data_IF_474331778957
#
_entry.id   IF_474331778957
#
_cell.length_a   1.000
_cell.length_b   1.000
_cell.length_c   1.000
_cell.angle_alpha   90.00
_cell.angle_beta   90.00
_cell.angle_gamma   90.00
#
_symmetry.space_group_name_H-M   'P 1'
#
loop_
_entity.id
_entity.type
_entity.pdbx_description
1 polymer ?
#
# COMPACT_ATOMS: atom_id res chain seq x y z
N UNK A 1 20.47 8.18 21.88
CA UNK A 1 19.36 7.43 22.29
C UNK A 1 18.47 7.59 20.63
N UNK A 2 17.53 6.68 20.48
CA UNK A 2 17.12 6.72 18.72
C UNK A 2 16.11 7.33 18.82
N UNK A 3 15.76 8.00 17.57
CA UNK A 3 14.46 8.72 17.44
C UNK A 3 13.22 7.98 17.25
N UNK A 4 12.58 8.06 18.73
CA UNK A 4 11.48 7.53 18.34
C UNK A 4 9.93 8.53 17.33
N UNK A 5 10.12 7.86 16.21
CA UNK A 5 9.15 7.92 15.29
C UNK A 5 7.81 7.59 15.31
N UNK A 6 6.97 8.08 15.97
CA UNK A 6 5.54 8.69 15.56
C UNK A 6 4.84 9.03 15.02
N UNK A 7 3.94 7.88 13.87
CA UNK A 7 3.77 8.60 12.75
C UNK A 7 2.33 8.78 13.29
N UNK A 8 1.74 9.86 13.51
CA UNK A 8 0.50 10.18 13.74
C UNK A 8 -0.08 10.36 12.73
N UNK A 9 -0.75 8.90 11.87
CA UNK A 9 -1.59 9.20 11.01
C UNK A 9 -2.99 10.19 11.29
N UNK A 10 -3.19 11.53 11.31
CA UNK A 10 -4.02 12.08 11.18
C UNK A 10 -4.75 12.22 9.93
N UNK A 11 -6.10 11.72 10.44
CA UNK A 11 -6.86 12.38 9.19
C UNK A 11 -7.04 11.88 7.32
N UNK A 12 -7.66 10.22 7.25
CA UNK A 12 -8.50 10.54 5.77
C UNK A 12 -8.77 9.16 6.14
N UNK A 13 -9.96 8.92 7.14
CA UNK A 13 -10.57 7.87 7.11
C UNK A 13 -12.23 8.75 7.17
N UNK A 14 -12.30 9.23 6.05
CA UNK A 14 -13.47 9.22 5.59
C UNK A 14 -14.62 8.15 5.72
N UNK A 15 -15.43 7.89 6.46
CA UNK A 15 -16.15 6.88 6.46
C UNK A 15 -16.78 6.24 5.32
N UNK A 16 -16.98 7.16 4.15
CA UNK A 16 -16.51 6.20 2.76
C UNK A 16 -15.79 5.68 1.89
N UNK A 17 -14.69 5.96 2.51
CA UNK A 17 -13.26 5.49 1.57
C UNK A 17 -13.24 3.66 1.88
N UNK A 18 -12.85 2.93 0.63
CA UNK A 18 -13.25 1.30 0.71
C UNK A 18 -12.05 0.65 1.69
N UNK A 19 -12.62 0.38 2.80
CA UNK A 19 -11.47 0.00 3.57
C UNK A 19 -12.33 -1.23 3.79
N UNK A 20 -10.80 -2.25 3.93
CA UNK A 20 -10.81 -3.72 3.97
C UNK A 20 -10.19 -4.48 5.24
N UNK A 21 -10.66 -4.96 5.97
CA UNK A 21 -10.08 -6.34 7.39
C UNK A 21 -9.99 -7.11 6.90
N UNK A 22 -8.83 -7.85 6.66
CA UNK A 22 -8.99 -9.30 6.64
C UNK A 22 -7.63 -10.24 7.43
N UNK A 23 -7.83 -11.76 7.84
CA UNK A 23 -6.65 -12.10 8.34
C UNK A 23 -5.77 -12.61 7.11
N UNK A 24 -6.09 -12.88 5.89
CA UNK A 24 -5.47 -13.07 4.81
C UNK A 24 -4.52 -11.42 4.16
N UNK A 25 -3.79 -11.32 3.37
CA UNK A 25 -3.96 -10.31 2.55
C UNK A 25 -4.68 -10.11 1.37
N UNK A 26 -5.92 -9.21 1.19
CA UNK A 26 -7.05 -9.00 0.59
C UNK A 26 -7.00 -8.80 -1.20
N UNK A 27 -5.87 -9.92 -1.82
CA UNK A 27 -5.73 -9.15 -3.46
C UNK A 27 -7.00 -9.52 -4.07
N UNK A 28 -7.97 -10.46 -4.19
CA UNK A 28 -9.10 -10.22 -4.88
C UNK A 28 -10.26 -8.94 -4.79
N UNK A 29 -9.89 -8.30 -3.08
CA UNK A 29 -11.16 -7.50 -3.38
C UNK A 29 -9.98 -5.82 -3.64
N UNK A 30 -8.66 -6.02 -3.63
CA UNK A 30 -7.78 -5.13 -3.98
C UNK A 30 -8.15 -4.94 -5.51
N UNK A 31 -7.93 -6.30 -6.36
CA UNK A 31 -7.93 -5.83 -7.61
C UNK A 31 -9.49 -5.72 -7.88
N UNK A 32 -10.67 -5.75 -7.78
CA UNK A 32 -11.81 -5.34 -7.59
C UNK A 32 -11.71 -3.99 -7.99
N UNK A 33 -11.15 -3.17 -6.51
CA UNK A 33 -11.14 -2.34 -6.20
C UNK A 33 -10.35 -1.28 -7.12
N UNK A 34 -9.35 -1.59 -7.56
CA UNK A 34 -8.62 -1.04 -8.92
C UNK A 34 -9.19 -0.76 -9.96
N UNK A 35 -9.87 -1.86 -10.51
CA UNK A 35 -10.94 -2.09 -11.30
C UNK A 35 -12.07 -1.13 -11.23
N UNK A 36 -12.32 -0.07 -10.39
CA UNK A 36 -13.05 0.79 -9.95
C UNK A 36 -13.21 2.03 -10.04
N UNK A 37 -11.51 2.22 -10.14
CA UNK A 37 -10.69 3.39 -10.11
C UNK A 37 -10.21 3.78 -8.64
N UNK A 38 -10.19 3.13 -7.68
CA UNK A 38 -9.48 3.07 -6.57
C UNK A 38 -8.12 2.44 -6.24
N UNK A 39 -7.05 3.68 -5.73
CA UNK A 39 -5.93 3.27 -5.23
C UNK A 39 -5.54 2.76 -3.89
N UNK A 40 -4.99 1.96 -3.42
CA UNK A 40 -4.61 1.88 -2.19
C UNK A 40 -3.46 3.00 -1.77
N UNK A 41 -3.81 3.69 -0.81
CA UNK A 41 -3.34 4.88 0.44
C UNK A 41 -2.99 4.72 1.13
N UNK A 42 -3.38 3.44 1.92
CA UNK A 42 -2.27 2.86 3.27
C UNK A 42 -2.96 1.30 3.46
N UNK A 43 -1.32 0.70 3.92
CA UNK A 43 -2.01 -0.37 4.77
C UNK A 43 -1.13 -0.69 5.67
N UNK A 44 -1.71 -1.04 6.95
CA UNK A 44 -1.77 -1.61 7.69
C UNK A 44 -1.38 -2.56 8.52
N UNK A 45 -1.16 -3.59 9.84
CA UNK A 45 -1.35 -4.94 10.27
C UNK A 45 -1.52 -4.29 11.97
N UNK A 46 -2.41 -5.51 12.42
CA UNK A 46 -2.86 -5.47 13.70
C UNK A 46 -2.86 -6.93 13.70
N UNK A 47 -1.63 -7.55 14.31
CA UNK A 47 -1.15 -8.82 14.91
C UNK A 47 -1.16 -9.62 13.57
N UNK A 48 -1.55 -10.52 13.12
CA UNK A 48 -1.89 -11.51 12.03
C UNK A 48 -3.10 -10.88 11.02
N UNK A 49 -3.78 -9.65 11.00
CA UNK A 49 -4.67 -9.04 10.40
C UNK A 49 -4.17 -7.78 9.85
N UNK A 50 -4.71 -7.70 8.10
CA UNK A 50 -4.62 -6.97 7.32
C UNK A 50 -5.61 -5.82 7.67
N UNK A 51 -5.03 -4.81 7.16
CA UNK A 51 -5.50 -3.62 7.02
C UNK A 51 -5.53 -2.92 5.78
N UNK A 52 -6.65 -2.71 4.57
CA UNK A 52 -6.17 -1.77 3.48
C UNK A 52 -7.17 -0.92 3.29
N UNK A 53 -7.03 0.34 3.21
CA UNK A 53 -7.53 1.46 2.48
C UNK A 53 -6.93 2.02 1.43
N UNK A 54 -8.22 2.54 0.62
CA UNK A 54 -8.18 3.07 -0.56
C UNK A 54 -8.89 4.41 -1.26
N UNK A 55 -8.70 5.31 -2.08
CA UNK A 55 -9.17 6.40 -2.10
C UNK A 55 -9.40 6.42 -3.64
N UNK A 56 -9.83 7.08 -4.47
CA UNK A 56 -9.84 7.33 -6.10
C UNK A 56 -9.04 9.27 -5.85
N UNK A 57 -8.22 8.73 -7.23
CA UNK A 57 -7.41 10.01 -7.21
C UNK A 57 -6.43 10.75 -6.39
N UNK A 58 -5.50 9.77 -5.82
CA UNK A 58 -4.45 10.29 -5.24
C UNK A 58 -3.51 10.52 -6.13
N UNK A 59 -3.43 10.65 -7.19
CA UNK A 59 -2.27 11.42 -7.74
C UNK A 59 -1.34 10.17 -8.28
N UNK A 60 -1.66 9.22 -8.38
CA UNK A 60 -1.05 8.07 -9.08
C UNK A 60 -1.79 7.68 -10.15
N UNK A 61 -1.02 7.13 -11.33
CA UNK A 61 -0.84 6.52 -12.69
C UNK A 61 -1.39 5.12 -12.69
N UNK A 62 -0.28 4.72 -12.14
CA UNK A 62 0.00 2.97 -11.61
C UNK A 62 0.15 2.78 -10.36
N UNK A 63 -0.20 1.47 -9.67
CA UNK A 63 -0.03 0.92 -8.53
C UNK A 63 0.45 -1.00 -9.06
N UNK A 64 1.51 -0.83 -7.85
CA UNK A 64 2.52 -1.99 -8.01
C UNK A 64 1.86 -2.88 -6.22
N UNK A 65 1.72 -3.92 -6.14
CA UNK A 65 2.07 -4.72 -5.13
C UNK A 65 2.32 -5.92 -4.92
N UNK A 66 3.79 -5.67 -4.36
CA UNK A 66 4.83 -6.67 -4.18
C UNK A 66 4.47 -7.43 -2.59
N UNK A 67 3.94 -8.57 -2.63
CA UNK A 67 3.92 -9.70 -1.65
C UNK A 67 4.64 -10.66 -1.39
N UNK A 68 5.79 -10.22 -0.51
CA UNK A 68 6.75 -11.36 -0.06
C UNK A 68 7.40 -11.75 1.28
N UNK A 69 7.73 -13.08 1.23
CA UNK A 69 7.86 -13.54 2.69
C UNK A 69 9.85 -13.47 2.49
N UNK A 70 11.07 -12.89 1.43
CA UNK A 70 11.64 -12.79 1.95
C UNK A 70 12.12 -11.17 1.09
N UNK A 71 12.92 -10.52 1.43
CA UNK A 71 12.86 -9.21 1.32
C UNK A 71 13.13 -8.92 -0.52
N UNK A 72 11.88 -8.34 -1.38
CA UNK A 72 12.21 -8.51 -2.75
C UNK A 72 13.28 -7.53 -3.20
N UNK A 73 14.40 -7.30 -3.07
CA UNK A 73 15.18 -6.29 -3.08
C UNK A 73 15.15 -6.21 -5.27
N UNK A 74 15.56 -7.47 -5.46
CA UNK A 74 15.04 -7.42 -7.44
C UNK A 74 14.05 -6.72 -7.59
N UNK A 75 12.91 -6.74 -7.28
CA UNK A 75 11.63 -6.06 -7.92
C UNK A 75 11.44 -4.83 -7.16
N UNK A 76 11.45 -4.60 -6.52
CA UNK A 76 11.80 -2.83 -6.19
C UNK A 76 12.91 -2.28 -6.55
N UNK A 77 14.20 -2.44 -6.74
CA UNK A 77 15.03 -2.09 -7.78
C UNK A 77 14.69 -1.83 -8.99
N UNK A 78 14.36 -2.70 -9.37
CA UNK A 78 13.78 -2.71 -11.25
C UNK A 78 12.47 -1.87 -11.26
N UNK A 79 11.28 -1.87 -9.76
CA UNK A 79 10.30 -0.62 -10.40
C UNK A 79 11.14 0.88 -9.90
N UNK A 80 12.02 0.76 -8.85
CA UNK A 80 12.49 2.20 -9.50
C UNK A 80 13.24 2.79 -10.36
N UNK A 81 14.13 1.87 -11.28
CA UNK A 81 14.37 2.28 -12.58
C UNK A 81 13.33 2.49 -13.40
N UNK A 82 11.96 2.11 -13.19
CA UNK A 82 11.18 2.43 -13.25
C UNK A 82 9.86 3.34 -12.98
N UNK A 83 10.64 4.20 -12.57
CA UNK A 83 9.72 5.55 -12.20
C UNK A 83 8.66 5.27 -11.05
N UNK A 84 8.69 3.89 -10.26
CA UNK A 84 8.06 3.50 -9.26
C UNK A 84 8.56 4.15 -7.74
N UNK A 85 7.81 4.64 -6.56
CA UNK A 85 8.28 4.91 -5.74
C UNK A 85 7.41 4.43 -4.45
N UNK A 86 8.20 3.57 -3.26
CA UNK A 86 7.19 3.23 -2.28
C UNK A 86 6.06 4.14 -1.54
N UNK A 87 4.79 3.86 -1.56
CA UNK A 87 3.48 4.53 -1.30
C UNK A 87 3.12 4.21 0.45
N UNK A 88 3.04 3.06 0.33
CA UNK A 88 2.98 2.53 1.80
C UNK A 88 3.34 1.30 1.99
N UNK A 89 3.62 0.51 3.30
CA UNK A 89 4.49 -0.66 3.44
C UNK A 89 3.61 -1.03 4.81
N UNK A 90 3.06 -2.47 4.89
CA UNK A 90 3.30 -3.09 6.39
C UNK A 90 3.77 -4.53 6.19
N UNK A 91 3.68 -4.96 7.26
CA UNK A 91 4.10 -6.30 7.48
C UNK A 91 3.59 -7.38 8.66
N UNK A 92 3.77 -8.65 8.73
CA UNK A 92 3.23 -9.39 9.57
C UNK A 92 4.75 -9.80 9.79
N UNK A 93 5.00 -11.19 10.81
CA UNK A 93 5.65 -11.94 11.22
C UNK A 93 6.39 -12.41 10.05
N UNK A 94 5.94 -13.18 8.96
CA UNK A 94 6.14 -14.21 8.33
C UNK A 94 6.04 -12.81 6.56
N UNK A 95 5.44 -12.22 6.30
CA UNK A 95 5.07 -11.62 4.79
C UNK A 95 5.05 -10.10 5.17
N UNK A 96 5.59 -9.36 4.23
CA UNK A 96 5.71 -8.15 3.86
C UNK A 96 4.99 -7.68 2.75
N UNK A 97 4.00 -6.42 2.61
CA UNK A 97 3.37 -5.99 1.48
C UNK A 97 3.92 -4.89 1.38
N UNK A 98 4.53 -4.45 0.16
CA UNK A 98 5.42 -2.92 -0.10
C UNK A 98 4.35 -2.61 -1.69
N UNK A 99 3.44 -1.22 -1.26
CA UNK A 99 3.14 -0.66 -2.48
C UNK A 99 3.58 0.36 -2.75
N UNK A 100 4.30 -0.05 -4.16
CA UNK A 100 4.81 1.01 -5.33
C UNK A 100 3.48 1.78 -6.02
N UNK A 101 4.31 3.03 -6.27
CA UNK A 101 2.68 3.93 -6.80
C UNK A 101 3.89 4.63 -8.14
N UNK A 102 3.48 4.66 -9.38
CA UNK A 102 4.26 5.54 -9.85
C UNK A 102 3.14 7.01 -9.91
N UNK A 103 3.86 8.08 -9.67
CA UNK A 103 3.06 9.65 -9.73
C UNK A 103 2.55 10.16 -11.26
N UNK A 104 1.21 10.66 -11.36
CA UNK A 104 0.79 10.91 -12.72
C UNK A 104 1.33 12.09 -12.43
N UNK A 105 1.93 12.76 -14.17
CA UNK A 105 3.07 13.52 -14.14
C UNK A 105 2.04 14.61 -14.76
N UNK A 106 1.43 15.91 -13.80
CA UNK A 106 0.92 16.96 -14.58
C UNK A 106 1.73 17.84 -15.24
N UNK A 107 1.59 18.03 -16.78
CA UNK A 107 1.96 19.09 -17.26
C UNK A 107 1.04 20.56 -17.95
#
# INVERSE_FOLDING_TARGET
MGVHWLLCQKELLTPSSPTKVSESFPFKWINKKCKEGFHITSVTTAGSRWGVVMSRNPGFSEQVVELDFLYPSEGIHHRWESGYRITSMAAIADQAAIILGRRELKH
#
